data_IF_865802497768
#
_entry.id   IF_865802497768
#
_cell.length_a   1.000
_cell.length_b   1.000
_cell.length_c   1.000
_cell.angle_alpha   90.00
_cell.angle_beta   90.00
_cell.angle_gamma   90.00
#
_symmetry.space_group_name_H-M   'P 1'
#
loop_
_entity.id
_entity.type
_entity.pdbx_description
1 polymer ?
#
# COMPACT_ATOMS: atom_id res chain seq x y z
N UNK A 1 0.32 -19.09 -6.88
CA UNK A 1 -0.75 -19.21 -7.77
C UNK A 1 -1.08 -17.58 -8.63
N UNK A 2 -1.80 -18.03 -9.90
CA UNK A 2 -1.23 -16.71 -10.67
C UNK A 2 -1.95 -15.40 -10.43
N UNK A 3 -1.27 -14.40 -10.99
CA UNK A 3 -1.73 -12.97 -10.99
C UNK A 3 -3.08 -12.70 -11.19
N UNK A 4 -3.50 -13.20 -12.07
CA UNK A 4 -5.01 -13.02 -12.67
C UNK A 4 -5.92 -14.08 -11.00
N UNK A 5 -5.80 -14.69 -10.65
CA UNK A 5 -6.18 -15.32 -9.10
C UNK A 5 -6.11 -14.52 -8.43
N UNK A 6 -5.11 -14.09 -7.96
CA UNK A 6 -5.12 -13.05 -6.86
C UNK A 6 -5.67 -11.97 -7.31
N UNK A 7 -5.80 -11.23 -8.30
CA UNK A 7 -6.64 -9.97 -8.61
C UNK A 7 -8.26 -10.53 -8.21
N UNK A 8 -8.80 -11.24 -9.08
CA UNK A 8 -10.41 -12.48 -8.46
C UNK A 8 -10.06 -12.32 -7.60
N UNK A 9 -9.58 -12.89 -6.44
CA UNK A 9 -9.71 -12.66 -4.91
C UNK A 9 -9.67 -11.24 -4.52
N UNK A 10 -9.09 -10.68 -5.13
CA UNK A 10 -9.03 -9.39 -4.12
C UNK A 10 -10.15 -8.69 -4.26
N UNK A 11 -10.66 -8.66 -5.87
CA UNK A 11 -11.63 -7.91 -6.37
C UNK A 11 -13.18 -8.54 -5.19
N UNK A 12 -13.56 -9.47 -5.27
CA UNK A 12 -14.02 -10.30 -4.75
C UNK A 12 -14.20 -10.12 -3.19
N UNK A 13 -13.01 -9.79 -2.25
CA UNK A 13 -12.72 -9.54 -0.80
C UNK A 13 -13.11 -7.88 -1.06
N UNK A 14 -13.08 -7.10 -1.71
CA UNK A 14 -13.41 -5.61 -1.54
C UNK A 14 -14.64 -5.30 -1.86
N UNK A 15 -15.21 -6.80 -3.01
CA UNK A 15 -16.74 -6.46 -2.85
C UNK A 15 -17.72 -6.87 -1.62
N UNK A 16 -17.14 -7.77 -0.73
CA UNK A 16 -17.63 -7.88 0.77
C UNK A 16 -17.51 -6.65 1.46
N UNK A 17 -16.44 -5.73 1.40
CA UNK A 17 -16.13 -4.83 2.15
C UNK A 17 -17.93 -3.34 1.59
N UNK A 18 -17.62 -3.02 0.23
CA UNK A 18 -18.53 -2.34 0.02
C UNK A 18 -19.87 -2.62 0.09
N UNK A 19 -20.09 -3.90 0.69
CA UNK A 19 -21.50 -3.94 1.26
C UNK A 19 -21.42 -3.39 2.72
N UNK A 20 -20.39 -3.60 3.31
CA UNK A 20 -20.85 -2.86 4.71
C UNK A 20 -19.98 -1.28 5.14
N UNK A 21 -19.40 -1.07 3.51
CA UNK A 21 -18.52 0.56 4.00
C UNK A 21 -18.91 1.29 3.18
N UNK A 22 -19.29 2.51 2.90
CA UNK A 22 -19.90 3.41 2.00
C UNK A 22 -18.29 4.41 2.02
N UNK A 23 -18.12 4.57 0.73
CA UNK A 23 -16.61 5.25 0.93
C UNK A 23 -15.41 4.36 0.79
N UNK A 24 -15.48 3.35 0.52
CA UNK A 24 -14.29 2.65 0.48
C UNK A 24 -12.85 2.97 -0.26
N UNK A 25 -12.26 2.67 0.44
CA UNK A 25 -10.73 3.12 -0.46
C UNK A 25 -9.88 1.74 -0.63
N UNK A 26 -10.25 1.08 -1.75
CA UNK A 26 -9.20 0.15 -2.07
C UNK A 26 -7.78 0.69 -2.32
N UNK A 27 -7.04 -0.46 -1.91
CA UNK A 27 -5.51 -0.55 -1.80
C UNK A 27 -5.14 -2.30 -2.06
N UNK A 28 -3.77 -2.87 -2.17
CA UNK A 28 -3.34 -3.82 -2.11
C UNK A 28 -2.21 -3.83 -3.13
N UNK A 29 -1.60 -4.76 -3.75
CA UNK A 29 -0.82 -4.67 -4.59
C UNK A 29 -0.39 -3.24 -5.36
N UNK A 30 0.09 -2.62 -5.42
CA UNK A 30 0.50 -0.75 -6.52
C UNK A 30 0.64 -1.26 -8.11
N UNK A 31 1.64 -2.12 -7.91
CA UNK A 31 1.66 -3.05 -9.49
C UNK A 31 2.05 -4.29 -9.54
N UNK A 32 1.81 -5.14 -10.30
CA UNK A 32 1.92 -6.26 -10.11
C UNK A 32 3.16 -6.89 -10.60
N UNK A 33 3.76 -5.90 -12.39
CA UNK A 33 4.53 -6.25 -12.31
C UNK A 33 6.06 -5.86 -11.70
N UNK A 34 5.54 -4.57 -11.17
CA UNK A 34 7.37 -4.19 -10.67
C UNK A 34 7.49 -4.85 -9.09
N UNK A 35 5.89 -4.88 -8.41
CA UNK A 35 6.24 -5.73 -7.07
C UNK A 35 6.91 -7.22 -7.36
N UNK A 36 5.92 -8.00 -8.51
CA UNK A 36 6.62 -9.09 -8.47
C UNK A 36 8.63 -9.32 -9.47
N UNK A 37 8.76 -8.16 -9.47
CA UNK A 37 10.15 -8.32 -9.99
C UNK A 37 11.15 -7.73 -8.98
N UNK A 38 10.58 -7.24 -7.64
CA UNK A 38 11.14 -6.60 -6.47
C UNK A 38 11.97 -7.56 -5.53
N UNK A 39 13.19 -7.53 -5.11
CA UNK A 39 14.02 -8.05 -4.89
C UNK A 39 13.13 -8.72 -3.44
N UNK A 40 12.86 -7.60 -2.37
CA UNK A 40 12.67 -7.57 -1.13
C UNK A 40 11.31 -7.45 -1.53
N UNK A 41 10.26 -8.21 -0.89
CA UNK A 41 8.73 -7.97 -1.19
C UNK A 41 8.66 -7.20 0.02
N UNK A 42 7.70 -6.20 -0.24
CA UNK A 42 7.78 -4.85 1.09
C UNK A 42 6.07 -4.53 1.30
N UNK A 43 5.46 -4.76 2.05
CA UNK A 43 4.05 -4.70 2.46
C UNK A 43 4.05 -3.59 3.71
N UNK A 44 3.38 -2.45 3.32
CA UNK A 44 3.04 -0.67 3.87
C UNK A 44 1.86 -1.22 4.68
N UNK A 45 1.89 -1.55 6.04
CA UNK A 45 0.23 -1.92 6.71
C UNK A 45 0.71 0.26 7.59
N UNK A 46 -0.88 0.38 6.93
CA UNK A 46 -1.07 2.39 7.13
C UNK A 46 -2.30 1.89 8.41
N UNK A 47 -2.52 3.22 9.13
CA UNK A 47 -3.56 3.30 9.85
C UNK A 47 -5.03 3.40 8.70
N UNK A 48 -5.00 4.41 8.13
CA UNK A 48 -6.24 5.42 7.22
C UNK A 48 -5.72 5.84 5.90
N UNK A 49 -6.89 5.80 5.15
CA UNK A 49 -6.56 7.46 4.33
C UNK A 49 -7.05 8.55 4.89
N UNK A 50 -6.70 9.39 4.27
CA UNK A 50 -7.10 10.54 4.41
C UNK A 50 -8.05 11.03 3.39
N UNK A 51 -8.87 10.71 3.70
CA UNK A 51 -10.17 11.05 2.48
C UNK A 51 -11.62 11.10 3.03
N UNK A 52 -11.95 12.42 3.80
CA UNK A 52 -12.69 12.24 3.97
C UNK A 52 -14.31 12.65 3.31
N UNK A 53 -15.58 11.01 3.11
CA UNK A 53 -16.60 10.68 2.39
C UNK A 53 -15.88 11.01 1.27
N UNK A 54 -15.13 10.70 0.67
CA UNK A 54 -14.26 10.30 -0.79
C UNK A 54 -14.13 8.93 -0.94
N UNK A 55 -13.87 8.77 -2.04
CA UNK A 55 -13.28 7.06 -2.67
C UNK A 55 -12.02 7.43 -3.37
N UNK A 56 -10.89 6.94 -2.28
CA UNK A 56 -9.62 7.33 -2.92
C UNK A 56 -9.32 5.49 -3.60
N UNK A 57 -8.90 5.73 -4.56
CA UNK A 57 -8.16 4.33 -4.98
C UNK A 57 -6.47 4.76 -4.45
N UNK A 58 -6.34 3.76 -3.70
CA UNK A 58 -5.02 3.77 -3.33
C UNK A 58 -3.76 3.37 -4.46
N UNK A 59 -4.69 2.48 -5.33
CA UNK A 59 -3.26 1.96 -6.68
C UNK A 59 -3.06 3.08 -7.54
N UNK A 60 -4.08 3.93 -7.99
CA UNK A 60 -4.05 4.77 -8.86
C UNK A 60 -3.39 5.83 -8.35
N UNK A 61 -4.03 6.38 -6.97
CA UNK A 61 -2.70 7.17 -6.37
C UNK A 61 -1.30 7.31 -6.36
N UNK A 62 -0.70 6.30 -5.82
CA UNK A 62 0.46 5.84 -5.60
C UNK A 62 1.32 5.18 -7.73
N UNK A 63 0.32 5.10 -7.93
CA UNK A 63 0.48 4.48 -9.53
C UNK A 63 0.75 6.27 -10.30
N UNK A 64 0.53 7.20 -10.01
CA UNK A 64 0.46 8.18 -10.34
C UNK A 64 1.57 8.96 -9.67
N UNK A 65 2.17 8.42 -8.71
CA UNK A 65 3.20 9.44 -7.95
C UNK A 65 2.82 9.51 -6.71
N UNK A 66 1.82 9.75 -6.34
CA UNK A 66 1.84 10.44 -4.92
C UNK A 66 1.99 11.64 -4.21
N UNK A 67 2.10 12.60 -4.77
CA UNK A 67 2.72 14.00 -5.31
C UNK A 67 1.95 14.63 -3.96
N UNK A 68 0.56 14.68 -3.40
CA UNK A 68 0.47 15.39 -2.52
C UNK A 68 0.61 15.84 -0.91
N UNK A 69 1.58 14.21 -1.05
CA UNK A 69 2.15 14.19 0.73
C UNK A 69 3.24 13.95 0.41
N UNK A 70 4.18 14.74 0.55
CA UNK A 70 5.85 14.67 -0.29
C UNK A 70 6.53 13.87 1.12
N UNK A 71 6.25 15.18 2.38
CA UNK A 71 7.28 14.63 3.33
C UNK A 71 7.21 12.85 4.11
N UNK A 72 5.63 12.45 3.99
CA UNK A 72 5.38 10.60 3.91
C UNK A 72 5.92 9.99 3.12
N UNK A 73 5.53 10.16 1.43
CA UNK A 73 5.80 9.54 0.84
C UNK A 73 7.93 9.60 0.49
N UNK A 74 8.04 10.55 0.88
CA UNK A 74 9.96 10.93 0.79
C UNK A 74 10.36 10.08 1.92
N UNK A 75 9.73 9.73 2.58
CA UNK A 75 10.24 8.68 4.24
C UNK A 75 10.00 7.42 3.40
N UNK A 76 9.03 7.27 3.50
CA UNK A 76 8.68 5.69 2.86
C UNK A 76 9.43 5.14 1.52
N UNK A 77 9.76 6.30 0.27
CA UNK A 77 10.78 6.17 -0.69
C UNK A 77 12.13 5.82 -0.16
N UNK A 78 12.65 6.45 1.01
CA UNK A 78 13.83 6.31 1.08
C UNK A 78 14.31 5.12 2.57
N UNK A 79 12.98 4.62 2.75
CA UNK A 79 13.11 3.09 3.40
C UNK A 79 12.87 1.84 2.41
N UNK A 80 12.33 2.26 1.64
CA UNK A 80 12.09 1.32 0.35
C UNK A 80 13.36 0.98 -0.19
N UNK A 81 14.29 2.30 -0.29
CA UNK A 81 15.14 2.13 -0.99
C UNK A 81 16.53 1.11 -0.42
N UNK A 82 16.51 1.77 0.71
CA UNK A 82 17.40 1.20 2.28
C UNK A 82 17.14 -0.34 2.15
N UNK A 83 16.10 -0.90 2.37
CA UNK A 83 15.46 -2.15 2.46
C UNK A 83 16.25 -2.65 1.10
N UNK A 84 15.83 -2.45 0.10
CA UNK A 84 16.04 -3.14 -1.45
C UNK A 84 17.34 -2.91 -1.59
N UNK A 85 18.40 -2.26 -0.89
CA UNK A 85 19.33 -2.18 -1.24
C UNK A 85 20.51 -2.14 -0.15
N UNK A 86 20.17 -3.20 1.02
CA UNK A 86 21.03 -3.43 2.15
C UNK A 86 22.33 -3.38 2.54
N UNK A 87 22.80 -4.40 0.99
CA UNK A 87 24.17 -4.65 0.87
C UNK A 87 24.67 -3.63 0.01
N UNK A 88 24.46 -2.29 -0.08
CA UNK A 88 25.19 -1.28 -0.90
C UNK A 88 25.22 -0.06 0.41
N UNK A 89 26.80 0.48 0.13
CA UNK A 89 26.92 1.43 0.82
C UNK A 89 26.55 2.93 0.29
N UNK A 90 25.74 3.42 0.62
CA UNK A 90 24.89 4.85 0.16
C UNK A 90 24.94 5.68 1.04
N UNK A 91 25.28 6.87 0.11
CA UNK A 91 25.24 8.37 0.90
C UNK A 91 23.83 8.98 0.71
N UNK A 92 23.75 9.52 1.87
CA UNK A 92 22.36 10.06 2.38
C UNK A 92 21.99 11.57 0.55
N UNK A 93 22.64 11.80 0.84
CA UNK A 93 22.96 12.70 -0.45
C UNK A 93 22.42 12.25 -2.12
N UNK A 94 22.96 11.49 -2.24
CA UNK A 94 22.73 10.57 -3.61
C UNK A 94 21.18 9.99 -3.54
N UNK A 95 20.65 9.28 -2.33
CA UNK A 95 19.33 9.35 -2.35
C UNK A 95 18.58 10.80 -2.29
N UNK A 96 18.61 11.41 -1.98
CA UNK A 96 18.34 12.60 -2.40
C UNK A 96 18.14 12.96 -3.66
N UNK A 97 19.33 13.27 -4.46
CA UNK A 97 19.02 13.21 -6.10
C UNK A 97 18.70 12.39 -6.93
N UNK A 98 18.68 10.60 -6.35
CA UNK A 98 17.99 9.90 -6.89
C UNK A 98 16.46 10.17 -6.68
N UNK A 99 15.98 10.65 -5.50
CA UNK A 99 14.62 11.00 -5.62
C UNK A 99 13.86 12.25 -5.80
N UNK A 100 14.71 12.99 -6.52
CA UNK A 100 14.65 14.10 -7.17
C UNK A 100 13.87 13.52 -8.67
N UNK A 101 14.05 12.61 -9.27
CA UNK A 101 13.73 12.05 -10.23
C UNK A 101 11.95 11.49 -10.32
N UNK A 102 11.16 12.35 -10.48
CA UNK A 102 10.04 11.36 -10.70
C UNK A 102 9.44 10.25 -10.91
N UNK A 103 10.20 9.67 -12.03
CA UNK A 103 10.01 8.32 -12.79
C UNK A 103 10.30 7.26 -11.85
N UNK A 104 11.60 7.83 -11.22
CA UNK A 104 12.39 6.59 -9.86
C UNK A 104 11.01 6.63 -8.97
N UNK A 105 10.93 7.49 -8.47
CA UNK A 105 9.93 7.88 -7.14
C UNK A 105 9.06 6.64 -7.51
N UNK A 106 8.02 6.72 -8.40
CA UNK A 106 7.19 6.19 -9.08
C UNK A 106 7.02 4.69 -9.27
N UNK A 107 8.82 4.22 -9.66
CA UNK A 107 8.73 3.39 -9.73
C UNK A 107 8.40 2.11 -8.68
N UNK A 108 9.81 2.95 -7.37
CA UNK A 108 9.55 2.15 -6.23
C UNK A 108 8.23 2.47 -5.37
N UNK A 109 7.56 3.54 -5.50
CA UNK A 109 6.38 2.82 -5.05
C UNK A 109 5.47 2.19 -5.86
N UNK A 110 5.01 1.73 -6.92
CA UNK A 110 4.77 0.77 -7.89
C UNK A 110 5.17 -0.17 -7.67
N UNK A 111 6.17 -0.90 -6.46
CA UNK A 111 7.30 -2.06 -5.85
C UNK A 111 6.63 -2.35 -4.82
N UNK A 112 5.57 -2.29 -4.09
CA UNK A 112 5.48 -2.16 -2.62
C UNK A 112 3.44 -2.78 -2.76
N UNK A 113 3.57 -4.00 -2.06
CA UNK A 113 2.05 -4.25 -1.60
C UNK A 113 1.68 -2.82 -0.47
N UNK A 114 0.51 -2.18 -0.14
CA UNK A 114 0.21 -1.30 0.25
C UNK A 114 -1.42 -2.10 0.91
N UNK A 115 -1.49 -1.54 2.82
CA UNK A 115 -2.45 -2.11 3.46
C UNK A 115 -2.88 -1.13 4.60
N UNK A 116 -4.06 -0.13 4.26
CA UNK A 116 -4.99 0.32 5.08
C UNK A 116 -5.36 -0.57 6.35
N UNK A 117 -5.53 -0.35 7.53
CA UNK A 117 -6.45 -1.47 8.26
C UNK A 117 -8.02 -1.04 8.13
N UNK A 118 -8.41 0.38 8.37
CA UNK A 118 -9.13 0.95 8.15
C UNK A 118 -9.57 1.29 6.65
N UNK A 119 -10.55 0.93 6.31
CA UNK A 119 -10.72 0.94 4.59
C UNK A 119 -11.43 2.43 4.04
N UNK A 120 -11.66 2.81 5.31
CA UNK A 120 -12.86 3.79 4.91
C UNK A 120 -11.70 5.47 5.49
N UNK A 121 -11.89 6.41 4.45
CA UNK A 121 -11.06 7.42 4.58
C UNK A 121 -11.18 8.46 6.22
N UNK A 122 -10.15 9.03 6.69
CA UNK A 122 -10.55 9.62 8.25
C UNK A 122 -9.67 11.04 7.83
N UNK A 123 -9.56 11.81 8.60
CA UNK A 123 -9.08 12.71 8.10
C UNK A 123 -7.85 12.93 8.66
N UNK A 124 -6.49 14.12 8.68
CA UNK A 124 -5.50 14.43 9.14
C UNK A 124 -4.82 14.28 10.60
N UNK A 125 -5.95 14.14 11.33
CA UNK A 125 -6.06 13.37 13.01
C UNK A 125 -6.66 12.36 13.02
N UNK A 126 -6.39 11.21 13.25
CA UNK A 126 -7.17 9.69 13.54
C UNK A 126 -8.08 10.11 14.96
N UNK A 127 -9.39 9.57 14.57
CA UNK A 127 -9.53 9.53 16.01
C UNK A 127 -9.76 8.01 16.59
N UNK A 128 -9.03 7.83 17.18
CA UNK A 128 -8.57 6.50 17.87
C UNK A 128 -9.71 5.44 18.15
N UNK A 129 -11.15 6.23 18.68
CA UNK A 129 -11.97 5.34 18.64
C UNK A 129 -12.58 4.76 17.79
N UNK A 130 -13.32 5.29 16.60
CA UNK A 130 -13.60 4.97 15.59
C UNK A 130 -12.57 4.16 14.53
N UNK A 131 -11.27 4.18 14.75
CA UNK A 131 -10.24 3.14 14.10
C UNK A 131 -10.25 2.19 14.49
N UNK A 132 -10.45 2.23 15.65
CA UNK A 132 -10.38 0.56 16.88
C UNK A 132 -11.66 -0.37 16.47
N UNK A 133 -12.92 0.54 16.43
CA UNK A 133 -14.39 -0.21 16.59
C UNK A 133 -14.10 -0.77 15.29
N UNK A 134 -14.10 0.27 13.85
CA UNK A 134 -13.65 -0.38 12.51
C UNK A 134 -13.05 -1.24 12.57
N UNK A 135 -11.78 -1.18 12.97
CA UNK A 135 -10.51 -2.66 12.99
C UNK A 135 -11.30 -3.90 13.19
N UNK A 136 -12.18 -3.46 14.52
CA UNK A 136 -12.89 -4.72 14.87
C UNK A 136 -13.46 -5.10 14.31
N UNK A 137 -14.59 -4.17 13.69
CA UNK A 137 -15.72 -4.81 13.22
C UNK A 137 -15.28 -6.04 11.71
N UNK A 138 -14.68 -4.78 10.75
CA UNK A 138 -13.57 -5.78 9.69
C UNK A 138 -12.40 -6.48 10.01
N UNK A 139 -11.96 -6.77 11.08
CA UNK A 139 -10.98 -7.81 11.49
C UNK A 139 -11.05 -9.10 10.30
N UNK A 140 -12.12 -9.90 10.46
CA UNK A 140 -11.67 -10.95 9.55
C UNK A 140 -11.69 -10.95 8.04
N UNK A 141 -12.37 -9.35 7.66
CA UNK A 141 -11.92 -9.12 6.17
C UNK A 141 -10.00 -8.67 6.02
N UNK A 142 -9.73 -8.00 6.99
CA UNK A 142 -8.32 -7.57 7.41
C UNK A 142 -7.42 -8.29 7.30
N UNK A 143 -7.36 -9.91 7.83
CA UNK A 143 -6.82 -11.15 7.95
C UNK A 143 -6.87 -11.49 6.68
N UNK A 144 -8.07 -12.12 6.31
CA UNK A 144 -8.24 -12.59 4.64
C UNK A 144 -7.48 -11.53 3.67
N UNK A 145 -7.40 -10.29 3.47
CA UNK A 145 -6.27 -9.84 2.82
C UNK A 145 -5.34 -9.98 2.69
N UNK A 146 -4.45 -9.87 4.19
CA UNK A 146 -3.47 -10.10 4.62
C UNK A 146 -2.83 -11.30 4.11
N UNK A 147 -3.35 -12.34 4.60
CA UNK A 147 -3.56 -13.76 3.95
C UNK A 147 -3.66 -13.79 2.53
N UNK A 148 -4.22 -13.39 1.97
CA UNK A 148 -4.44 -13.62 0.40
C UNK A 148 -2.87 -12.66 -0.14
N UNK A 149 -1.94 -12.46 0.27
CA UNK A 149 -0.50 -11.93 0.06
C UNK A 149 0.39 -12.58 0.34
N UNK A 150 0.27 -13.07 1.85
CA UNK A 150 1.46 -14.05 2.36
C UNK A 150 1.17 -14.84 1.90
N UNK A 151 -0.16 -16.13 1.81
CA UNK A 151 0.17 -17.14 1.85
C UNK A 151 0.59 -17.89 0.42
N UNK A 152 0.95 -17.18 -0.51
CA UNK A 152 0.49 -17.10 -1.52
C UNK A 152 2.16 -16.92 -2.27
N UNK A 153 2.96 -17.95 -2.51
CA UNK A 153 4.58 -18.62 -3.05
C UNK A 153 5.08 -17.39 -3.74
N UNK A 154 4.20 -16.47 -4.20
CA UNK A 154 4.58 -14.66 -4.66
C UNK A 154 5.58 -14.07 -3.86
N UNK A 155 5.55 -14.56 -2.65
CA UNK A 155 6.04 -14.23 -1.27
C UNK A 155 7.89 -14.61 -1.91
N UNK A 156 8.09 -16.04 -1.77
CA UNK A 156 9.00 -16.71 -1.66
C UNK A 156 9.45 -16.52 -3.39
N UNK A 157 10.88 -17.07 -3.86
CA UNK A 157 11.17 -17.04 -5.16
C UNK A 157 11.47 -18.37 -5.01
#
# INVERSE_FOLDING_TARGET
MTIDLILEKELKLFDKWKQQREFLCPDGIINFESYSKSKVKIMLLLKEANAVNEIVDFKDFLNNGAYDRKPTWENVLRWLYGIQNIDTDYNWSEIEKLFADEKIRTEYLKSILFCNLKKIGGTYTTNNFDFYDICIQDKELIIEQINLYFDNSLICP
#
